data_IF_461226129464
#
_entry.id   IF_461226129464
#
_cell.length_a   1.000
_cell.length_b   1.000
_cell.length_c   1.000
_cell.angle_alpha   90.00
_cell.angle_beta   90.00
_cell.angle_gamma   90.00
#
_symmetry.space_group_name_H-M   'P 1'
#
loop_
_entity.id
_entity.type
_entity.pdbx_description
1 polymer ?
#
# COMPACT_ATOMS: atom_id res chain seq x y z
N UNK A 1 11.76 -58.89 -45.68
CA UNK A 1 11.87 -56.71 -45.53
C UNK A 1 10.18 -56.90 -44.79
N UNK A 2 10.50 -56.66 -43.51
CA UNK A 2 9.49 -56.53 -42.48
C UNK A 2 9.17 -54.96 -42.87
N UNK A 3 7.75 -54.55 -42.68
CA UNK A 3 6.88 -53.13 -42.69
C UNK A 3 7.42 -52.11 -41.51
N UNK A 4 8.30 -51.75 -41.35
CA UNK A 4 9.11 -50.47 -40.20
C UNK A 4 8.34 -49.24 -40.74
N UNK A 5 7.59 -48.70 -41.53
CA UNK A 5 7.32 -47.56 -42.00
C UNK A 5 5.96 -47.11 -41.68
N UNK A 6 4.87 -47.71 -40.82
CA UNK A 6 4.13 -47.17 -40.69
C UNK A 6 3.49 -46.88 -39.80
N UNK A 7 4.26 -47.16 -38.08
CA UNK A 7 4.11 -46.81 -36.79
C UNK A 7 4.58 -45.38 -36.12
N UNK A 8 5.54 -45.04 -36.90
CA UNK A 8 6.22 -43.24 -36.60
C UNK A 8 4.80 -42.14 -36.32
N UNK A 9 3.75 -42.51 -37.22
CA UNK A 9 3.15 -41.08 -37.68
C UNK A 9 1.69 -40.74 -36.79
N UNK A 10 1.60 -42.21 -35.97
CA UNK A 10 0.46 -41.88 -34.84
C UNK A 10 1.24 -41.52 -33.35
N UNK A 11 2.52 -41.88 -33.41
CA UNK A 11 3.30 -41.62 -31.82
C UNK A 11 3.53 -40.00 -32.41
N UNK A 12 4.18 -39.36 -33.54
CA UNK A 12 4.00 -37.90 -33.47
C UNK A 12 2.98 -37.41 -33.30
N UNK A 13 2.04 -37.61 -33.69
CA UNK A 13 0.47 -36.84 -33.57
C UNK A 13 0.53 -36.77 -32.10
N UNK A 14 0.34 -38.35 -31.39
CA UNK A 14 0.29 -38.16 -30.09
C UNK A 14 0.93 -36.97 -29.07
N UNK A 15 2.24 -37.10 -29.04
CA UNK A 15 3.29 -36.01 -29.04
C UNK A 15 2.78 -34.33 -29.18
N UNK A 16 1.96 -33.91 -30.51
CA UNK A 16 1.66 -32.80 -30.79
C UNK A 16 0.34 -32.49 -30.50
N UNK A 17 -0.55 -33.19 -29.85
CA UNK A 17 -2.08 -33.28 -29.19
C UNK A 17 -1.61 -33.00 -27.50
N UNK A 18 -0.65 -33.49 -26.70
CA UNK A 18 -0.72 -32.75 -25.37
C UNK A 18 0.45 -31.34 -25.05
N UNK A 19 0.68 -30.69 -26.30
CA UNK A 19 1.49 -29.54 -26.00
C UNK A 19 0.04 -28.24 -26.23
N UNK A 20 -1.44 -28.83 -26.31
CA UNK A 20 -2.46 -28.29 -26.52
C UNK A 20 -3.00 -27.72 -24.91
N UNK A 21 -3.25 -27.02 -24.20
CA UNK A 21 -3.62 -26.31 -22.88
C UNK A 21 -3.17 -27.14 -22.03
N UNK A 22 -2.13 -25.68 -21.74
CA UNK A 22 -1.60 -25.30 -20.23
C UNK A 22 -2.08 -23.65 -20.15
N UNK A 23 -3.27 -23.01 -21.07
CA UNK A 23 -3.58 -21.65 -21.18
C UNK A 23 -3.40 -21.19 -19.77
N UNK A 24 -3.02 -21.22 -18.98
CA UNK A 24 -2.90 -21.06 -17.15
C UNK A 24 -3.37 -19.66 -17.76
N UNK A 25 -4.40 -18.91 -17.39
CA UNK A 25 -4.51 -17.48 -16.58
C UNK A 25 -3.36 -17.33 -15.77
N UNK A 26 -2.32 -16.49 -16.04
CA UNK A 26 -1.72 -15.63 -15.35
C UNK A 26 -2.22 -14.75 -13.74
N UNK A 27 -2.51 -14.91 -13.14
CA UNK A 27 -3.26 -14.46 -11.94
C UNK A 27 -2.27 -13.15 -11.48
N UNK A 28 -2.72 -11.86 -11.40
CA UNK A 28 -1.54 -11.01 -10.52
C UNK A 28 -2.52 -10.45 -9.89
N UNK A 29 -1.37 -10.59 -8.85
CA UNK A 29 -1.99 -9.45 -7.23
C UNK A 29 -1.04 -8.89 -6.89
N UNK A 30 -1.81 -7.25 -6.71
CA UNK A 30 -0.90 -6.41 -6.26
C UNK A 30 -1.43 -5.60 -4.64
N UNK A 31 -0.60 -5.41 -4.12
CA UNK A 31 -0.90 -4.57 -2.51
C UNK A 31 -0.35 -3.41 -3.01
N UNK A 32 -1.69 -2.41 -2.35
CA UNK A 32 -1.90 -1.28 -2.68
C UNK A 32 -1.95 -0.43 -1.50
N UNK A 33 -0.83 -0.08 -0.60
CA UNK A 33 -1.49 1.45 0.78
C UNK A 33 -1.33 2.82 0.33
N UNK A 34 -2.31 3.04 0.93
CA UNK A 34 -3.12 4.81 1.08
C UNK A 34 -2.64 4.93 2.24
N UNK A 35 -1.29 5.72 2.35
CA UNK A 35 -1.09 6.90 3.62
C UNK A 35 -1.76 7.93 3.21
N UNK A 36 -2.54 8.08 4.40
CA UNK A 36 -3.22 9.78 4.62
C UNK A 36 -2.00 10.57 5.41
N UNK A 37 -1.15 11.33 5.11
CA UNK A 37 -0.68 12.43 5.69
C UNK A 37 -1.18 12.96 5.88
N UNK A 38 -1.13 13.68 7.21
CA UNK A 38 -1.57 14.53 7.73
C UNK A 38 -1.30 15.59 7.79
N UNK A 39 -1.28 16.94 7.88
CA UNK A 39 -0.47 18.32 8.09
C UNK A 39 -1.96 19.42 9.15
N UNK A 40 -1.14 19.55 10.15
CA UNK A 40 -1.79 20.53 10.95
C UNK A 40 -0.90 21.71 11.30
N UNK A 41 -1.61 23.00 11.20
CA UNK A 41 -0.31 23.86 11.22
C UNK A 41 -0.78 25.13 12.73
N UNK A 42 0.05 25.34 13.44
CA UNK A 42 -0.10 25.84 14.97
C UNK A 42 0.28 27.46 14.98
N UNK A 43 -0.90 27.75 15.01
CA UNK A 43 -0.73 29.50 15.23
C UNK A 43 -1.24 30.08 16.45
N UNK A 44 0.40 30.60 16.77
CA UNK A 44 0.50 31.27 18.38
C UNK A 44 0.73 32.89 18.66
N UNK A 45 -0.62 33.25 18.51
CA UNK A 45 -0.96 34.96 18.85
C UNK A 45 -1.13 35.49 20.35
N UNK A 46 0.06 36.48 20.82
CA UNK A 46 0.06 36.75 21.87
C UNK A 46 -0.35 36.04 23.48
N UNK A 47 -1.83 35.83 23.59
CA UNK A 47 -2.31 34.91 23.93
C UNK A 47 -3.47 33.57 24.26
N UNK A 48 -3.26 33.45 22.98
CA UNK A 48 -3.92 32.27 21.99
C UNK A 48 -3.41 31.54 21.39
N UNK A 49 -3.54 29.86 21.16
CA UNK A 49 -3.17 29.23 20.26
C UNK A 49 -4.39 28.00 19.70
N UNK A 50 -3.47 28.48 18.21
CA UNK A 50 -5.01 27.82 17.54
C UNK A 50 -4.38 26.91 16.78
N UNK A 51 -4.74 25.67 16.59
CA UNK A 51 -4.66 24.17 15.97
C UNK A 51 -5.84 24.28 14.38
N UNK A 52 -4.83 24.49 13.62
CA UNK A 52 -5.79 24.66 12.07
C UNK A 52 -5.19 22.97 11.60
N UNK A 53 -6.17 21.73 11.56
CA UNK A 53 -5.70 20.45 11.20
C UNK A 53 -6.70 20.38 9.41
N UNK A 54 -5.59 19.74 8.39
CA UNK A 54 -6.69 19.47 7.07
C UNK A 54 -7.65 18.91 7.65
N UNK A 55 -7.46 17.98 8.25
CA UNK A 55 -8.22 16.89 8.48
C UNK A 55 -9.08 16.92 10.30
N UNK A 56 -10.61 16.35 10.53
CA UNK A 56 -11.05 16.60 11.59
C UNK A 56 -10.26 15.81 12.69
N UNK A 57 -9.10 15.94 13.04
CA UNK A 57 -8.11 14.81 14.06
C UNK A 57 -8.39 15.19 14.92
N UNK A 58 -8.39 14.88 15.92
CA UNK A 58 -8.19 15.14 17.83
C UNK A 58 -6.97 15.54 17.60
N UNK A 59 -6.89 16.73 18.77
CA UNK A 59 -5.29 17.02 19.26
C UNK A 59 -5.74 17.33 20.34
N UNK A 60 -5.12 17.60 21.66
CA UNK A 60 -4.97 18.35 23.06
C UNK A 60 -4.11 19.06 22.98
N UNK A 61 -4.50 20.20 23.34
CA UNK A 61 -3.58 21.53 23.79
C UNK A 61 -3.42 21.63 25.17
N UNK A 62 -2.17 21.68 25.64
CA UNK A 62 -1.33 21.75 27.00
C UNK A 62 -1.05 23.13 27.48
N UNK A 63 -1.36 23.77 28.70
CA UNK A 63 -0.58 25.08 29.14
C UNK A 63 0.36 24.44 30.19
N UNK A 64 1.61 24.36 30.26
CA UNK A 64 2.40 24.32 31.32
C UNK A 64 3.08 25.84 31.47
N UNK A 65 2.72 25.80 33.02
CA UNK A 65 3.81 27.27 33.54
C UNK A 65 5.34 26.82 33.55
N UNK A 66 5.84 27.70 32.79
CA UNK A 66 7.54 27.06 33.55
C UNK A 66 7.82 28.07 34.54
N UNK A 67 9.10 27.57 35.72
CA UNK A 67 9.39 27.99 36.50
C UNK A 67 9.95 29.26 36.07
N UNK A 68 10.34 29.73 35.10
CA UNK A 68 11.16 30.94 34.19
C UNK A 68 10.20 31.97 34.07
N UNK A 69 8.81 31.90 34.49
CA UNK A 69 8.04 32.75 33.96
C UNK A 69 7.22 33.01 32.56
N UNK A 70 7.55 31.76 31.67
CA UNK A 70 7.31 31.83 30.40
C UNK A 70 6.39 30.70 30.19
N UNK A 71 5.16 30.62 29.88
CA UNK A 71 4.35 29.77 29.57
C UNK A 71 5.02 28.80 28.19
N UNK A 72 5.07 27.42 28.44
CA UNK A 72 4.89 26.37 27.55
C UNK A 72 3.77 26.10 27.11
N UNK A 73 3.24 25.71 25.51
CA UNK A 73 2.43 25.53 25.11
C UNK A 73 2.41 24.11 24.70
N UNK A 74 1.98 22.76 25.16
CA UNK A 74 2.38 21.53 24.02
C UNK A 74 1.03 20.57 23.77
N UNK A 75 1.33 20.87 22.59
CA UNK A 75 0.20 20.05 21.70
C UNK A 75 0.79 18.68 20.99
N UNK A 76 -0.12 17.70 21.23
CA UNK A 76 -0.41 16.53 21.21
C UNK A 76 -1.31 15.74 20.48
N UNK A 77 -0.99 15.24 18.78
CA UNK A 77 -1.95 14.37 18.45
C UNK A 77 -2.41 12.92 18.19
#
# INVERSE_FOLDING_TARGET
MTPLKFAVLPALLALSVCQATNAGTATASFQTSLVIQESCTIVSQRNSHQVQCRHNTPYLIHQQAMPSGSGLTVITF
#
